data_IF_766855199897
#
_entry.id   IF_766855199897
#
_cell.length_a   1.000
_cell.length_b   1.000
_cell.length_c   1.000
_cell.angle_alpha   90.00
_cell.angle_beta   90.00
_cell.angle_gamma   90.00
#
_symmetry.space_group_name_H-M   'P 1'
#
loop_
_entity.id
_entity.type
_entity.pdbx_description
1 polymer ?
#
# COMPACT_ATOMS: atom_id res chain seq x y z
N UNK A 1 -9.58 25.94 -5.77
CA UNK A 1 -8.26 25.29 -6.88
C UNK A 1 -8.53 23.69 -7.07
N UNK A 2 -8.14 23.15 -8.14
CA UNK A 2 -8.60 21.70 -8.18
C UNK A 2 -7.96 20.39 -7.42
N UNK A 3 -8.42 19.59 -6.91
CA UNK A 3 -7.75 18.56 -5.70
C UNK A 3 -6.68 18.00 -6.31
N UNK A 4 -5.70 17.85 -5.77
CA UNK A 4 -4.80 17.10 -6.50
C UNK A 4 -4.84 15.64 -6.57
N UNK A 5 -4.80 14.41 -7.25
CA UNK A 5 -4.96 13.22 -6.86
C UNK A 5 -3.76 12.60 -5.88
N UNK A 6 -3.85 11.20 -5.26
CA UNK A 6 -3.08 10.54 -4.84
C UNK A 6 -1.74 10.37 -5.62
N UNK A 7 -0.18 10.52 -4.93
CA UNK A 7 0.87 10.45 -5.70
C UNK A 7 1.76 9.54 -5.29
N UNK A 8 2.41 8.39 -5.83
CA UNK A 8 3.03 7.74 -5.24
C UNK A 8 4.58 8.37 -4.78
N UNK A 9 5.06 8.36 -4.04
CA UNK A 9 6.54 8.06 -2.99
C UNK A 9 6.96 8.94 -4.07
N UNK A 10 8.40 9.76 -3.68
CA UNK A 10 8.85 10.61 -4.27
C UNK A 10 10.54 10.11 -4.30
N UNK A 11 11.97 9.61 -5.07
CA UNK A 11 12.83 8.80 -5.09
C UNK A 11 13.24 9.80 -3.40
N UNK A 12 13.59 10.95 -3.08
CA UNK A 12 13.68 11.56 -2.15
C UNK A 12 13.17 11.73 -0.83
N UNK A 13 11.65 11.02 -0.76
CA UNK A 13 11.30 10.62 0.14
C UNK A 13 11.44 9.05 0.79
N UNK A 14 11.69 8.12 -0.65
CA UNK A 14 12.14 6.88 -0.42
C UNK A 14 13.59 6.97 -0.07
N UNK A 15 14.61 7.41 -0.48
CA UNK A 15 15.76 7.69 -0.03
C UNK A 15 16.04 8.32 1.59
N UNK A 16 14.61 8.49 1.74
CA UNK A 16 14.84 9.15 3.64
C UNK A 16 14.27 7.72 4.36
N UNK A 17 13.46 7.28 3.49
CA UNK A 17 12.80 6.22 4.49
C UNK A 17 13.45 5.09 4.50
N UNK A 18 14.89 5.01 3.61
CA UNK A 18 16.18 3.74 3.41
C UNK A 18 17.13 4.06 4.26
N UNK A 19 17.40 5.75 4.40
CA UNK A 19 18.49 6.19 5.37
C UNK A 19 18.58 5.74 6.60
N UNK A 20 19.08 5.09 7.77
CA UNK A 20 19.08 5.18 9.27
C UNK A 20 19.61 5.89 9.84
N UNK A 21 19.68 7.29 9.12
CA UNK A 21 20.37 7.92 9.95
C UNK A 21 18.88 9.25 9.61
N UNK A 22 18.02 8.89 9.27
CA UNK A 22 16.96 9.77 8.94
C UNK A 22 16.33 9.84 10.04
N UNK A 23 15.53 10.67 10.56
CA UNK A 23 14.37 10.63 11.31
C UNK A 23 13.49 9.78 11.27
N UNK A 24 13.15 10.10 9.74
CA UNK A 24 11.86 8.75 8.81
C UNK A 24 12.28 8.02 8.56
N UNK A 25 13.23 7.56 8.93
CA UNK A 25 14.26 5.97 8.36
C UNK A 25 12.67 4.69 8.84
N UNK A 26 12.16 3.92 7.84
CA UNK A 26 11.39 2.66 8.13
C UNK A 26 10.27 3.94 8.68
N UNK A 27 9.62 4.73 8.33
CA UNK A 27 8.55 5.51 8.72
C UNK A 27 7.35 4.64 7.44
N UNK A 28 6.47 4.36 7.26
CA UNK A 28 5.10 3.61 6.74
C UNK A 28 4.66 4.73 6.00
N UNK A 29 4.28 6.46 6.61
CA UNK A 29 3.81 7.32 5.89
C UNK A 29 4.36 8.23 5.60
N UNK A 30 5.86 8.51 5.59
CA UNK A 30 6.40 9.28 4.58
C UNK A 30 5.94 9.82 3.61
N UNK A 31 6.09 11.55 3.93
CA UNK A 31 5.76 12.32 2.64
C UNK A 31 6.13 13.54 2.54
N UNK A 32 6.16 14.16 1.33
CA UNK A 32 6.42 15.88 0.99
C UNK A 32 5.36 16.51 0.02
N UNK A 33 5.77 17.74 0.04
CA UNK A 33 4.67 18.69 -0.79
C UNK A 33 4.70 17.99 -1.84
N UNK A 34 5.74 17.16 -3.05
CA UNK A 34 5.46 16.54 -4.36
C UNK A 34 4.79 15.02 -4.08
N UNK A 35 4.42 14.26 -2.89
CA UNK A 35 4.20 13.23 -3.36
C UNK A 35 3.51 12.79 -1.88
N UNK A 36 2.66 11.49 -1.82
CA UNK A 36 1.72 10.70 -1.09
C UNK A 36 0.53 11.06 -1.29
N UNK A 37 -0.83 11.03 -0.43
CA UNK A 37 -1.96 11.03 -0.11
C UNK A 37 -2.78 12.58 -0.31
N UNK A 38 -3.26 12.84 -1.09
CA UNK A 38 -4.18 14.15 -1.58
C UNK A 38 -5.26 14.21 -1.29
N UNK A 39 -6.14 13.78 -2.53
CA UNK A 39 -7.63 13.31 -2.67
C UNK A 39 -7.98 12.52 -1.13
N UNK A 40 -7.40 11.00 -1.23
CA UNK A 40 -8.04 10.67 -0.01
C UNK A 40 -7.82 10.77 1.88
N UNK A 41 -7.08 12.48 1.58
CA UNK A 41 -7.23 12.82 3.11
C UNK A 41 -8.29 13.68 3.52
N UNK A 42 -9.23 14.31 2.16
CA UNK A 42 -9.91 15.48 2.26
C UNK A 42 -11.05 14.89 3.41
N UNK A 43 -11.96 15.85 4.15
CA UNK A 43 -12.77 15.98 4.62
C UNK A 43 -13.92 16.74 4.19
N UNK A 44 -12.91 17.56 3.89
CA UNK A 44 -13.58 19.28 3.50
C UNK A 44 -12.70 20.01 2.80
N UNK A 45 -13.27 21.26 2.17
CA UNK A 45 -12.53 22.58 1.80
C UNK A 45 -12.26 23.34 2.82
N UNK A 46 -11.56 24.66 2.50
CA UNK A 46 -10.12 24.77 1.90
C UNK A 46 -9.39 23.54 2.23
N UNK A 47 -8.05 22.68 1.56
CA UNK A 47 -7.45 21.91 1.77
C UNK A 47 -6.30 22.36 2.98
N UNK A 48 -6.71 22.28 4.31
CA UNK A 48 -5.63 22.40 4.96
C UNK A 48 -5.73 21.22 6.28
N UNK A 49 -4.48 20.74 6.87
CA UNK A 49 -4.51 19.86 7.81
C UNK A 49 -5.71 19.49 8.42
N UNK A 50 -6.37 20.46 9.19
CA UNK A 50 -7.83 20.64 10.50
C UNK A 50 -8.95 19.87 9.33
N UNK A 51 -8.82 19.99 7.79
CA UNK A 51 -9.73 19.24 7.23
C UNK A 51 -9.32 18.39 6.64
N UNK A 52 -8.41 17.93 7.24
CA UNK A 52 -8.77 16.40 6.79
C UNK A 52 -7.83 15.15 7.80
N UNK A 53 -8.08 13.61 6.81
CA UNK A 53 -7.87 12.69 8.02
C UNK A 53 -7.07 13.31 8.99
N UNK A 54 -5.54 13.84 8.62
CA UNK A 54 -4.59 14.03 9.43
C UNK A 54 -4.66 15.11 10.56
N UNK A 55 -5.79 15.70 10.35
CA UNK A 55 -6.43 16.54 11.52
C UNK A 55 -5.91 16.11 13.50
N UNK A 56 -6.21 15.21 13.11
CA UNK A 56 -6.32 14.73 14.56
C UNK A 56 -4.73 14.06 14.84
N UNK A 57 -3.69 14.14 13.73
CA UNK A 57 -2.59 14.08 14.33
C UNK A 57 -1.89 15.44 14.78
N UNK A 58 -1.52 15.61 16.04
CA UNK A 58 -0.68 16.78 16.43
C UNK A 58 0.68 16.64 15.88
N UNK A 59 1.05 17.31 15.14
CA UNK A 59 2.63 17.34 14.91
C UNK A 59 3.95 17.65 16.23
N UNK A 60 4.46 17.15 16.20
CA UNK A 60 5.37 17.17 16.83
C UNK A 60 6.54 18.73 16.43
N UNK A 61 7.29 19.64 17.86
CA UNK A 61 7.80 20.10 17.23
C UNK A 61 8.45 20.37 16.15
N UNK A 62 9.30 19.29 15.77
CA UNK A 62 9.95 18.87 14.94
C UNK A 62 9.36 19.15 13.57
N UNK A 63 8.27 18.53 13.29
CA UNK A 63 6.76 18.57 11.81
C UNK A 63 6.64 19.73 12.26
N UNK A 64 6.16 20.30 12.91
CA UNK A 64 6.01 21.46 13.24
C UNK A 64 6.30 22.61 12.58
N UNK A 65 7.55 22.69 12.99
CA UNK A 65 9.15 23.44 11.94
C UNK A 65 9.23 23.46 10.53
N UNK A 66 9.37 21.86 10.13
CA UNK A 66 9.35 21.70 8.80
C UNK A 66 8.25 22.36 8.39
N UNK A 67 7.18 21.92 8.86
CA UNK A 67 5.92 22.16 8.37
C UNK A 67 5.68 23.89 7.73
N UNK A 68 6.58 24.79 8.98
CA UNK A 68 6.51 26.12 8.96
C UNK A 68 7.78 26.58 7.88
N UNK A 69 9.02 26.49 7.88
CA UNK A 69 10.17 26.41 7.27
C UNK A 69 9.69 26.53 5.81
N UNK A 70 9.65 27.75 4.57
CA UNK A 70 9.53 27.96 3.38
C UNK A 70 10.54 26.92 2.67
N UNK A 71 11.79 27.35 3.42
CA UNK A 71 12.80 26.37 2.51
C UNK A 71 12.68 24.72 2.38
N UNK A 72 11.81 24.26 3.49
CA UNK A 72 11.87 22.81 3.69
C UNK A 72 10.78 22.27 2.46
N UNK A 73 11.40 20.80 2.08
CA UNK A 73 9.73 20.23 1.35
C UNK A 73 8.99 19.68 1.49
N UNK A 74 8.92 19.94 3.17
CA UNK A 74 7.53 19.82 3.61
C UNK A 74 6.13 21.30 4.02
N UNK A 75 7.50 22.59 3.37
CA UNK A 75 6.64 23.51 3.64
C UNK A 75 5.01 23.11 3.46
N UNK A 76 4.15 23.30 4.33
CA UNK A 76 2.68 22.93 4.20
C UNK A 76 2.15 21.94 3.65
N UNK A 77 3.04 20.68 3.46
CA UNK A 77 2.75 19.40 3.05
C UNK A 77 1.62 18.89 4.50
N UNK A 78 0.21 19.04 3.88
CA UNK A 78 -0.92 18.71 4.72
C UNK A 78 -0.58 17.40 5.72
N UNK A 79 0.14 15.94 5.01
CA UNK A 79 0.11 14.66 5.88
C UNK A 79 1.31 14.44 6.11
N UNK A 80 2.42 15.85 6.86
CA UNK A 80 3.61 15.71 6.69
C UNK A 80 3.24 15.13 8.49
N UNK A 81 4.16 13.96 9.04
CA UNK A 81 4.11 13.39 9.80
C UNK A 81 5.70 12.42 10.03
N UNK A 82 5.86 11.95 11.75
CA UNK A 82 7.06 11.09 11.33
C UNK A 82 6.52 10.30 12.44
N UNK A 83 6.95 9.21 13.06
CA UNK A 83 7.04 7.82 14.01
C UNK A 83 6.49 8.47 14.95
N UNK A 84 6.77 9.62 15.76
CA UNK A 84 6.42 9.98 16.93
C UNK A 84 5.03 10.62 16.74
N UNK A 85 4.70 11.29 15.94
CA UNK A 85 3.35 12.08 15.79
C UNK A 85 2.29 11.99 14.51
N UNK A 86 2.40 10.48 13.77
CA UNK A 86 2.14 9.99 12.69
C UNK A 86 1.07 8.70 12.90
N UNK A 87 0.35 8.75 12.01
CA UNK A 87 -0.11 7.10 12.12
C UNK A 87 0.56 6.41 12.83
N UNK A 88 -0.11 5.31 13.19
CA UNK A 88 0.51 3.95 14.14
C UNK A 88 -0.05 2.68 13.02
N UNK A 89 0.34 1.44 13.09
CA UNK A 89 0.09 0.34 12.16
C UNK A 89 -0.39 -0.36 13.41
N UNK A 90 -1.32 -1.35 12.95
CA UNK A 90 -1.78 -2.27 13.95
C UNK A 90 -2.21 -3.43 13.20
N UNK A 91 -1.58 -4.85 13.84
CA UNK A 91 -1.50 -6.13 13.40
C UNK A 91 -2.78 -6.49 14.13
N UNK A 92 -3.71 -6.93 13.39
CA UNK A 92 -4.91 -7.49 14.25
C UNK A 92 -5.20 -8.73 13.71
N UNK A 93 -6.31 -9.85 14.46
CA UNK A 93 -7.42 -10.73 14.43
C UNK A 93 -8.43 -10.06 13.71
N UNK A 94 -9.11 -11.14 13.03
CA UNK A 94 -10.66 -10.13 12.46
C UNK A 94 -11.29 -10.37 14.04
N UNK A 95 -11.10 -10.82 14.81
CA UNK A 95 -12.09 -10.40 16.05
C UNK A 95 -11.89 -8.86 16.92
N UNK A 96 -10.55 -8.18 15.79
CA UNK A 96 -10.30 -7.12 16.57
C UNK A 96 -9.56 -6.65 17.56
N UNK A 97 -8.51 -8.13 18.04
CA UNK A 97 -7.43 -8.10 18.95
C UNK A 97 -6.29 -7.80 18.29
N UNK A 98 -5.71 -6.87 18.52
CA UNK A 98 -4.47 -6.22 18.75
C UNK A 98 -3.33 -7.48 18.87
N UNK A 99 -2.40 -7.57 17.43
CA UNK A 99 -1.58 -8.70 18.27
C UNK A 99 -0.08 -7.91 18.34
N UNK A 100 0.17 -6.79 17.11
CA UNK A 100 1.15 -6.53 17.30
C UNK A 100 1.04 -4.37 16.74
N UNK A 101 2.15 -3.91 17.10
CA UNK A 101 2.43 -2.60 16.78
C UNK A 101 3.84 -2.13 15.93
N UNK A 102 3.53 -1.25 14.96
CA UNK A 102 4.25 -0.53 13.97
C UNK A 102 5.60 -1.33 13.36
N UNK A 103 6.67 -1.12 13.92
CA UNK A 103 7.28 -2.23 13.40
C UNK A 103 7.10 -4.01 13.57
N UNK A 104 6.68 -4.48 15.04
CA UNK A 104 6.48 -5.65 14.86
C UNK A 104 5.19 -6.06 14.07
N UNK A 105 4.37 -5.22 13.83
CA UNK A 105 3.09 -5.21 13.09
C UNK A 105 3.29 -6.03 11.73
N UNK A 106 4.47 -4.58 11.19
CA UNK A 106 4.86 -5.09 9.62
C UNK A 106 5.59 -6.39 9.67
N UNK A 107 6.71 -6.95 10.99
CA UNK A 107 7.06 -7.82 10.85
C UNK A 107 6.41 -8.65 11.00
N UNK A 108 5.55 -8.86 11.83
CA UNK A 108 4.33 -10.49 11.38
C UNK A 108 3.41 -10.25 10.40
N UNK A 109 3.00 -9.17 10.09
CA UNK A 109 2.65 -9.04 8.51
C UNK A 109 3.30 -9.90 7.73
N UNK A 110 5.01 -9.45 7.69
CA UNK A 110 5.62 -10.42 6.13
C UNK A 110 6.04 -11.84 6.77
N UNK A 111 5.83 -12.52 8.01
CA UNK A 111 6.03 -13.34 8.26
C UNK A 111 4.73 -14.34 7.70
N UNK A 112 3.09 -13.59 8.60
CA UNK A 112 2.32 -14.76 7.54
C UNK A 112 2.36 -14.82 6.38
N UNK A 113 2.67 -13.75 5.58
CA UNK A 113 2.59 -13.53 4.13
C UNK A 113 3.54 -14.82 3.86
N UNK A 114 4.85 -15.28 4.25
CA UNK A 114 5.67 -16.10 4.07
C UNK A 114 5.16 -17.64 4.18
N UNK A 115 4.43 -17.40 5.17
CA UNK A 115 3.63 -18.80 5.27
C UNK A 115 2.23 -18.76 4.89
N UNK A 116 1.94 -17.60 3.87
CA UNK A 116 1.16 -18.53 2.83
C UNK A 116 -0.76 -17.52 3.07
N UNK A 117 -0.45 -16.82 4.52
CA UNK A 117 -1.70 -16.25 4.53
C UNK A 117 -2.00 -15.09 3.88
N UNK A 118 -3.58 -14.66 3.88
CA UNK A 118 -4.01 -13.44 2.70
C UNK A 118 -4.50 -12.82 4.07
N UNK A 119 -3.22 -11.50 4.03
CA UNK A 119 -3.72 -10.43 4.29
C UNK A 119 -4.55 -9.10 4.18
N UNK A 120 -5.19 -8.70 4.91
CA UNK A 120 -6.26 -7.05 4.69
C UNK A 120 -4.79 -6.24 4.73
N UNK A 121 -4.26 -5.55 4.08
CA UNK A 121 -3.58 -4.26 4.27
C UNK A 121 -4.23 -3.02 4.17
N UNK A 122 -4.25 -2.12 4.83
CA UNK A 122 -5.12 -0.75 4.50
C UNK A 122 -3.93 0.09 4.09
N UNK A 123 -4.19 0.33 2.66
CA UNK A 123 -3.32 1.37 2.14
C UNK A 123 -3.81 2.52 1.88
N UNK A 124 -3.51 3.62 1.23
CA UNK A 124 -4.02 4.63 0.79
C UNK A 124 -5.41 5.14 0.43
N UNK A 125 -6.45 4.05 -0.16
CA UNK A 125 -7.69 4.40 -0.18
C UNK A 125 -8.52 3.28 0.35
N UNK A 126 -8.11 2.18 1.03
CA UNK A 126 -9.16 1.42 1.41
C UNK A 126 -8.25 0.19 1.69
N UNK A 127 -8.85 -1.09 2.05
CA UNK A 127 -8.22 -2.14 2.55
C UNK A 127 -8.02 -2.81 0.85
N UNK A 128 -6.53 -3.63 0.78
CA UNK A 128 -6.38 -4.57 -0.28
C UNK A 128 -6.18 -6.13 0.39
N UNK A 129 -6.91 -7.31 -0.06
CA UNK A 129 -6.26 -8.66 0.30
C UNK A 129 -5.20 -8.84 -0.63
N UNK A 130 -3.84 -8.91 0.26
CA UNK A 130 -2.54 -9.18 0.24
C UNK A 130 -2.34 -10.93 0.02
N UNK A 131 -1.57 -11.22 -1.14
CA UNK A 131 -0.62 -12.79 -0.15
C UNK A 131 0.74 -12.44 -1.78
N UNK A 132 1.73 -13.80 -1.14
CA UNK A 132 2.21 -13.76 -1.83
C UNK A 132 1.91 -14.39 -3.53
N UNK A 133 2.25 -13.87 -3.89
CA UNK A 133 1.74 -13.71 -5.58
C UNK A 133 2.76 -15.47 -6.11
N UNK A 134 3.96 -15.98 -5.62
CA UNK A 134 4.66 -17.22 -6.19
C UNK A 134 3.97 -18.10 -5.12
N UNK A 135 3.26 -18.33 -4.48
CA UNK A 135 2.50 -19.68 -3.14
C UNK A 135 0.81 -19.76 -4.00
N UNK A 136 1.11 -20.73 -4.90
CA UNK A 136 0.16 -21.31 -5.81
C UNK A 136 -0.82 -21.77 -5.08
N UNK A 137 -1.07 -21.95 -3.47
CA UNK A 137 -2.15 -22.31 -2.72
C UNK A 137 -2.59 -21.18 -2.32
N UNK A 138 -1.91 -20.04 -1.66
CA UNK A 138 -2.38 -18.91 -0.83
C UNK A 138 -3.22 -17.90 -2.52
N UNK A 139 -2.94 -18.41 -3.43
CA UNK A 139 -3.20 -17.28 -4.63
C UNK A 139 -4.64 -18.14 -5.09
N UNK A 140 -4.86 -19.43 -4.93
CA UNK A 140 -5.86 -20.11 -5.20
C UNK A 140 -7.17 -19.99 -3.90
N UNK A 141 -6.41 -19.65 -2.76
CA UNK A 141 -7.21 -19.61 -1.63
C UNK A 141 -7.84 -18.29 -1.66
N UNK A 142 -7.12 -17.45 -1.79
CA UNK A 142 -7.90 -15.84 -2.38
C UNK A 142 -8.80 -16.14 -3.52
N UNK A 143 -8.35 -16.39 -4.54
CA UNK A 143 -9.86 -16.78 -5.51
C UNK A 143 -11.00 -17.00 -5.13
N UNK A 144 -10.74 -18.32 -4.57
CA UNK A 144 -12.21 -19.45 -3.98
C UNK A 144 -12.63 -18.39 -3.23
N UNK A 145 -12.20 -18.02 -1.94
CA UNK A 145 -13.04 -17.13 -0.81
C UNK A 145 -13.54 -15.83 -1.17
N UNK A 146 -12.62 -15.11 -2.37
CA UNK A 146 -13.11 -14.08 -2.95
C UNK A 146 -14.24 -14.39 -4.01
N UNK A 147 -14.79 -15.77 -4.30
CA UNK A 147 -15.83 -16.08 -5.32
C UNK A 147 -15.45 -15.51 -6.64
N UNK A 148 -14.05 -15.89 -7.28
CA UNK A 148 -13.76 -14.93 -8.59
C UNK A 148 -12.72 -15.93 -9.02
N UNK A 149 -12.61 -16.94 -9.54
CA UNK A 149 -12.30 -18.33 -10.06
C UNK A 149 -11.64 -17.69 -11.12
N UNK A 150 -12.38 -16.65 -12.26
CA UNK A 150 -11.43 -16.49 -13.37
C UNK A 150 -11.00 -15.36 -13.20
N UNK A 151 -11.29 -14.75 -12.56
CA UNK A 151 -10.86 -12.83 -12.63
C UNK A 151 -9.10 -12.86 -12.60
N UNK A 152 -8.60 -12.24 -13.62
CA UNK A 152 -6.78 -12.37 -13.51
C UNK A 152 -6.43 -11.32 -12.11
N UNK A 153 -5.63 -11.72 -11.70
CA UNK A 153 -5.51 -11.07 -10.65
C UNK A 153 -3.84 -10.46 -10.92
N UNK A 154 -3.95 -8.88 -10.67
CA UNK A 154 -2.56 -7.92 -10.57
C UNK A 154 -1.52 -8.54 -9.65
N UNK A 155 0.07 -8.40 -10.22
CA UNK A 155 0.71 -8.36 -8.70
C UNK A 155 1.49 -7.20 -9.18
N UNK A 156 1.89 -6.79 -7.93
CA UNK A 156 3.23 -5.70 -7.57
C UNK A 156 4.09 -6.20 -6.73
N UNK A 157 4.85 -5.96 -7.91
CA UNK A 157 6.31 -5.56 -7.67
C UNK A 157 7.32 -4.83 -7.15
N UNK A 158 8.26 -5.53 -6.59
CA UNK A 158 9.18 -4.22 -5.69
C UNK A 158 9.85 -3.31 -6.15
N UNK A 159 10.10 -3.68 -7.95
CA UNK A 159 10.91 -2.69 -8.94
C UNK A 159 10.72 -3.14 -10.28
N UNK A 160 11.44 -2.59 -10.87
CA UNK A 160 11.20 -2.95 -12.75
C UNK A 160 12.34 -4.13 -12.69
N UNK A 161 13.09 -4.27 -12.10
CA UNK A 161 14.24 -5.80 -12.27
C UNK A 161 13.14 -6.36 -11.89
N UNK A 162 12.32 -7.13 -10.76
CA UNK A 162 11.62 -7.93 -10.49
C UNK A 162 10.16 -8.06 -11.58
N UNK A 163 9.87 -6.70 -11.92
CA UNK A 163 8.71 -7.09 -12.97
C UNK A 163 9.25 -8.06 -13.86
N UNK A 164 10.46 -7.54 -14.34
CA UNK A 164 11.26 -8.07 -15.72
C UNK A 164 11.23 -9.99 -15.65
N UNK A 165 11.06 -10.48 -14.03
CA UNK A 165 11.50 -11.41 -14.20
C UNK A 165 10.40 -12.50 -14.70
N UNK A 166 8.80 -11.65 -14.40
CA UNK A 166 7.70 -11.96 -15.24
C UNK A 166 7.25 -11.52 -15.98
N UNK A 167 7.09 -10.46 -16.49
CA UNK A 167 7.05 -9.56 -18.16
C UNK A 167 7.69 -9.21 -19.25
N UNK A 168 7.72 -9.17 -20.25
CA UNK A 168 8.64 -8.51 -21.19
C UNK A 168 7.58 -6.92 -21.19
N UNK A 169 9.02 -6.63 -20.96
CA UNK A 169 9.04 -4.94 -20.49
C UNK A 169 9.38 -4.06 -21.74
N UNK A 170 9.06 -3.26 -22.38
CA UNK A 170 9.68 -1.98 -23.04
C UNK A 170 9.89 -0.34 -22.21
N UNK A 171 10.58 0.13 -23.29
CA UNK A 171 10.62 1.78 -22.64
C UNK A 171 9.97 1.96 -22.14
N UNK A 172 8.38 2.56 -23.35
CA UNK A 172 6.96 2.82 -22.52
C UNK A 172 6.41 2.50 -21.58
N UNK A 173 6.35 1.12 -21.08
CA UNK A 173 5.68 0.46 -19.96
C UNK A 173 6.71 0.50 -18.68
N UNK A 174 7.96 0.39 -18.89
CA UNK A 174 8.49 0.96 -17.84
C UNK A 174 8.20 2.35 -17.21
N UNK A 175 8.23 3.14 -18.21
CA UNK A 175 8.41 4.51 -18.13
C UNK A 175 6.76 4.94 -17.49
N UNK A 176 6.10 4.18 -17.89
CA UNK A 176 4.39 4.42 -17.05
C UNK A 176 4.30 3.54 -15.62
N UNK A 177 5.55 2.15 -15.65
CA UNK A 177 5.08 1.82 -14.21
C UNK A 177 6.22 2.61 -12.89
N UNK A 178 7.00 3.11 -13.64
CA UNK A 178 7.54 4.10 -12.72
C UNK A 178 7.16 5.60 -12.55
N UNK A 179 5.98 6.06 -13.34
CA UNK A 179 5.23 7.05 -13.19
C UNK A 179 4.95 7.25 -11.52
N UNK A 180 4.38 8.77 -11.20
CA UNK A 180 4.01 9.20 -9.81
C UNK A 180 2.70 8.57 -9.49
N UNK A 181 2.02 8.11 -10.91
CA UNK A 181 0.67 6.97 -10.78
C UNK A 181 1.05 5.76 -10.51
N UNK A 182 1.80 5.20 -10.90
CA UNK A 182 1.99 3.56 -10.11
C UNK A 182 1.32 2.77 -10.88
N UNK A 183 0.76 3.10 -12.14
CA UNK A 183 -0.66 2.19 -12.53
C UNK A 183 -0.56 0.65 -12.89
N UNK A 184 -1.82 0.27 -13.08
CA UNK A 184 -1.51 -1.24 -13.58
C UNK A 184 -1.23 -1.56 -15.00
N UNK A 185 -0.08 -2.26 -15.48
CA UNK A 185 0.58 -2.33 -16.37
C UNK A 185 -0.25 -3.54 -17.09
N UNK A 186 -0.68 -3.91 -17.96
CA UNK A 186 -0.89 -5.22 -18.69
C UNK A 186 0.21 -5.28 -19.89
N UNK A 187 0.69 -6.53 -19.73
CA UNK A 187 2.03 -6.81 -19.91
C UNK A 187 2.20 -8.43 -20.52
N UNK A 188 2.90 -8.53 -21.82
CA UNK A 188 3.08 -9.60 -22.13
C UNK A 188 4.05 -10.42 -21.09
N UNK A 189 3.36 -11.82 -20.49
CA UNK A 189 3.64 -12.56 -19.49
C UNK A 189 4.89 -13.08 -20.11
N UNK A 190 5.69 -13.47 -19.17
CA UNK A 190 6.69 -15.02 -19.65
C UNK A 190 6.31 -16.20 -18.89
N UNK A 191 5.23 -16.53 -18.31
CA UNK A 191 4.19 -17.46 -18.03
C UNK A 191 4.96 -18.05 -17.01
N UNK A 192 6.14 -17.74 -16.06
CA UNK A 192 6.67 -18.01 -14.91
C UNK A 192 5.94 -18.38 -13.83
N UNK A 193 4.99 -17.46 -13.74
CA UNK A 193 3.62 -17.06 -12.48
C UNK A 193 2.80 -18.59 -12.24
N UNK A 194 2.15 -18.57 -11.12
CA UNK A 194 1.42 -19.43 -10.95
C UNK A 194 0.22 -19.22 -11.76
N UNK A 195 -0.14 -20.75 -12.82
CA UNK A 195 -1.71 -20.30 -13.48
C UNK A 195 -2.86 -19.54 -13.26
N UNK A 196 -2.89 -19.58 -11.85
CA UNK A 196 -4.43 -19.21 -11.07
C UNK A 196 -4.29 -17.43 -11.36
N UNK A 197 -3.16 -16.95 -11.63
CA UNK A 197 -3.10 -15.69 -11.66
C UNK A 197 -3.38 -14.92 -12.95
N UNK A 198 -3.02 -15.52 -13.82
CA UNK A 198 -3.51 -15.15 -15.57
C UNK A 198 -4.61 -15.65 -15.96
N UNK A 199 -5.05 -16.58 -15.14
CA UNK A 199 -6.20 -17.67 -15.92
C UNK A 199 -6.21 -17.87 -17.49
N UNK A 200 -4.62 -18.35 -17.39
CA UNK A 200 -3.89 -18.84 -19.80
C UNK A 200 -4.31 -17.52 -20.05
N UNK A 201 -4.51 -16.27 -19.98
CA UNK A 201 -4.56 -15.26 -20.99
C UNK A 201 -2.56 -15.19 -20.91
N UNK A 202 -2.33 -14.59 -22.18
CA UNK A 202 -0.68 -14.35 -22.03
C UNK A 202 -0.37 -12.95 -22.08
N UNK A 203 -1.12 -12.34 -21.13
CA UNK A 203 -0.58 -11.09 -20.17
C UNK A 203 -0.95 -11.16 -18.51
N UNK A 204 0.13 -10.37 -18.09
CA UNK A 204 -0.03 -10.00 -16.69
C UNK A 204 -0.36 -8.85 -16.26
N UNK A 205 -1.17 -8.33 -15.00
CA UNK A 205 -1.38 -6.85 -14.52
C UNK A 205 0.06 -6.62 -13.52
N UNK A 206 0.81 -6.19 -13.99
CA UNK A 206 2.03 -5.39 -13.16
C UNK A 206 1.76 -4.15 -12.78
N UNK A 207 2.06 -3.60 -11.10
CA UNK A 207 2.68 -2.50 -11.06
C UNK A 207 3.62 -2.05 -9.95
N UNK A 208 4.43 -1.10 -9.51
CA UNK A 208 5.02 -0.98 -8.61
C UNK A 208 4.76 -0.60 -7.15
N UNK A 209 5.40 -0.29 -5.85
CA UNK A 209 4.45 0.13 -4.93
C UNK A 209 4.37 1.40 -5.05
N UNK A 210 3.39 1.77 -4.70
CA UNK A 210 3.13 3.24 -4.44
C UNK A 210 3.12 4.08 -3.09
N UNK A 211 3.19 3.28 -2.21
CA UNK A 211 3.39 3.63 -1.03
C UNK A 211 4.49 3.26 0.09
N UNK A 212 5.25 4.08 0.82
CA UNK A 212 6.49 3.73 1.76
C UNK A 212 6.14 2.55 2.76
N UNK A 213 4.48 2.24 2.76
CA UNK A 213 4.27 1.03 3.61
C UNK A 213 4.37 -0.22 2.59
N UNK A 214 4.30 0.19 1.19
CA UNK A 214 4.25 -1.10 0.22
C UNK A 214 5.67 -1.06 -0.04
N UNK A 215 6.85 -0.32 -0.21
CA UNK A 215 7.99 -0.02 -0.36
C UNK A 215 8.70 -1.55 0.76
N UNK A 216 8.55 -1.26 1.79
CA UNK A 216 8.80 -1.72 2.95
C UNK A 216 8.40 -3.35 3.53
N UNK A 217 7.35 -3.24 2.79
CA UNK A 217 7.01 -4.71 2.69
C UNK A 217 7.68 -5.64 2.06
N UNK A 218 7.44 -5.00 0.52
CA UNK A 218 8.14 -5.61 -0.45
C UNK A 218 9.99 -5.93 -0.78
N UNK A 219 10.59 -4.89 0.08
CA UNK A 219 12.02 -4.68 -0.05
C UNK A 219 12.27 -6.09 1.62
N UNK A 220 11.26 -6.49 2.43
CA UNK A 220 11.37 -7.02 3.19
C UNK A 220 11.10 -8.82 3.04
N UNK A 221 10.09 -8.70 2.14
CA UNK A 221 9.39 -10.06 1.88
C UNK A 221 10.19 -10.71 0.95
N UNK A 222 10.77 -9.97 -0.08
CA UNK A 222 11.55 -9.57 -1.33
C UNK A 222 10.95 -10.81 -2.64
N UNK A 223 9.83 -11.11 -1.83
CA UNK A 223 8.58 -11.69 -3.40
C UNK A 223 7.70 -10.90 -4.37
N UNK A 224 6.98 -10.78 -5.57
CA UNK A 224 6.25 -10.20 -5.86
C UNK A 224 4.97 -10.43 -4.54
N UNK A 225 3.81 -9.41 -4.46
CA UNK A 225 2.38 -10.07 -3.98
C UNK A 225 1.26 -9.60 -4.65
N UNK A 226 0.41 -10.51 -4.93
CA UNK A 226 -1.26 -10.20 -5.11
C UNK A 226 -1.66 -9.19 -4.11
N UNK A 227 -2.40 -8.02 -5.03
CA UNK A 227 -2.77 -7.03 -4.23
C UNK A 227 -4.19 -6.71 -5.04
N UNK A 228 -5.29 -6.95 -4.58
CA UNK A 228 -6.64 -7.05 -5.24
C UNK A 228 -7.61 -5.88 -3.91
N UNK A 229 -8.15 -5.45 -4.45
CA UNK A 229 -9.18 -4.58 -3.68
C UNK A 229 -9.95 -4.71 -2.54
N UNK A 230 -10.18 -5.03 -1.34
CA UNK A 230 -10.86 -5.59 -0.85
C UNK A 230 -12.69 -4.97 -0.80
N UNK A 231 -12.50 -5.61 -1.38
CA UNK A 231 -14.85 -5.65 -1.88
C UNK A 231 -15.33 -6.51 -2.03
N UNK A 232 -17.12 -6.74 -1.46
CA UNK A 232 -17.74 -7.27 -2.35
C UNK A 232 -17.98 -6.77 -3.94
N UNK A 233 -18.69 -7.94 -4.32
CA UNK A 233 -18.51 -8.07 -5.63
C UNK A 233 -19.58 -6.40 -6.24
N UNK A 234 -18.74 -5.79 -6.97
CA UNK A 234 -19.32 -4.41 -7.61
C UNK A 234 -19.97 -3.04 -6.84
N UNK A 235 -19.00 -3.70 -5.17
CA UNK A 235 -18.52 -2.22 -4.55
C UNK A 235 -17.95 -1.91 -4.27
N UNK A 236 -17.63 -0.76 -3.61
CA UNK A 236 -16.64 0.08 -3.52
C UNK A 236 -15.72 -0.68 -2.51
N UNK A 237 -14.54 0.04 -2.82
CA UNK A 237 -13.50 -0.61 -1.45
C UNK A 237 -13.59 -0.29 0.03
N UNK A 238 -13.31 -1.13 1.02
CA UNK A 238 -13.69 -0.92 2.61
C UNK A 238 -12.61 -0.09 2.92
N UNK A 239 -12.76 0.43 3.71
CA UNK A 239 -11.97 1.64 4.16
C UNK A 239 -12.20 1.43 6.01
N UNK A 240 -12.98 0.92 6.60
CA UNK A 240 -13.06 1.16 8.34
C UNK A 240 -12.49 -0.54 8.48
N UNK A 241 -11.74 -1.24 9.64
CA UNK A 241 -11.65 -2.75 9.39
C UNK A 241 -12.92 -3.15 10.70
N UNK A 242 -13.53 -2.65 11.13
CA UNK A 242 -15.05 -3.28 11.29
C UNK A 242 -15.64 -3.90 10.30
N UNK A 243 -16.00 -3.01 9.37
CA UNK A 243 -16.54 -3.55 8.13
C UNK A 243 -15.78 -4.33 7.06
N UNK A 244 -14.64 -4.48 7.21
CA UNK A 244 -14.04 -5.37 7.01
C UNK A 244 -14.01 -6.78 7.40
N UNK A 245 -13.60 -6.86 8.93
CA UNK A 245 -13.93 -8.16 9.30
C UNK A 245 -15.35 -8.58 9.10
N UNK A 246 -16.30 -7.78 9.43
CA UNK A 246 -17.69 -8.57 9.48
C UNK A 246 -18.05 -8.83 8.16
N UNK A 247 -17.79 -8.56 7.05
CA UNK A 247 -17.71 -8.40 5.92
C UNK A 247 -16.89 -9.47 4.75
N UNK A 248 -15.64 -9.50 5.21
CA UNK A 248 -14.77 -10.18 4.47
C UNK A 248 -14.14 -11.34 5.55
N UNK A 249 -14.21 -11.25 6.57
CA UNK A 249 -13.50 -12.20 7.61
C UNK A 249 -13.22 -13.37 6.89
N UNK A 250 -14.07 -14.02 6.03
CA UNK A 250 -14.09 -14.92 5.80
C UNK A 250 -12.84 -15.10 4.43
N UNK A 251 -12.11 -14.17 4.10
CA UNK A 251 -11.43 -13.93 2.87
C UNK A 251 -10.37 -13.80 3.20
N UNK A 252 -9.90 -13.22 4.57
CA UNK A 252 -8.83 -12.83 4.85
C UNK A 252 -8.44 -13.73 6.29
N UNK A 253 -7.10 -14.06 7.01
CA UNK A 253 -6.98 -14.05 7.95
C UNK A 253 -6.79 -13.23 8.69
N UNK A 254 -5.72 -12.24 8.27
CA UNK A 254 -5.86 -11.04 9.41
C UNK A 254 -5.65 -9.59 8.75
N UNK A 255 -5.60 -8.80 9.42
CA UNK A 255 -5.34 -6.99 8.63
C UNK A 255 -4.38 -6.43 9.82
N UNK A 256 -3.70 -6.05 8.52
CA UNK A 256 -2.41 -4.71 8.99
C UNK A 256 -3.20 -3.78 8.68
N UNK A 257 -3.88 -2.95 9.58
CA UNK A 257 -4.29 -1.79 9.99
C UNK A 257 -3.77 -0.39 9.91
N UNK A 258 -4.55 0.51 10.00
CA UNK A 258 -3.66 1.89 10.77
C UNK A 258 -4.61 2.78 11.11
N UNK A 259 -4.50 3.85 12.23
CA UNK A 259 -5.56 4.32 12.44
C UNK A 259 -5.87 5.94 12.00
N UNK A 260 -5.24 6.46 10.55
CA UNK A 260 -5.46 7.25 9.77
C UNK A 260 -6.63 6.88 9.30
N UNK A 261 -7.72 7.78 9.17
CA UNK A 261 -9.07 7.08 8.92
C UNK A 261 -9.01 7.59 7.09
N UNK A 262 -9.89 7.29 6.15
CA UNK A 262 -9.70 7.31 4.73
C UNK A 262 -11.60 7.54 4.46
#
# INVERSE_FOLDING_TARGET
APILPDFAICDECKSELKDPMNRRYNHPFINCTNCGPRFSLIKSLPYDRINTTMGKFNMCKQCQDEYKDPTNRRYHAQPVACKNCGPKLSYKSLDGKIIANNTEALKRCIDDLKDGKIIAIKGVGGFHLVCDALNSEAVSSLKERKRRPHKPLAIMCKDLDMACDYAYINESEAKILNSNLKPIVLLKSKNNLPKSISSGVGSVGIFLPPTPLHIMLLDRLNSPIIATSANPSKEPILTNFDELASRLGSVCDYALDNDRDI
#
